data_IF_975106822770
#
_entry.id   IF_975106822770
#
_cell.length_a   1.000
_cell.length_b   1.000
_cell.length_c   1.000
_cell.angle_alpha   90.00
_cell.angle_beta   90.00
_cell.angle_gamma   90.00
#
_symmetry.space_group_name_H-M   'P 1'
#
loop_
_entity.id
_entity.type
_entity.pdbx_description
1 polymer ?
#
# COMPACT_ATOMS: atom_id res chain seq x y z
N UNK A 1 -4.01 5.14 41.69
CA UNK A 1 -4.09 3.79 40.75
C UNK A 1 -3.73 4.53 39.65
N UNK A 2 -2.73 3.70 38.74
CA UNK A 2 -2.34 4.49 37.43
C UNK A 2 -3.09 3.15 36.25
N UNK A 3 -4.40 3.35 35.88
CA UNK A 3 -5.42 2.85 34.73
C UNK A 3 -4.15 2.37 33.61
N UNK A 4 -3.39 1.32 33.10
CA UNK A 4 -2.69 0.99 31.93
C UNK A 4 -3.57 1.72 30.89
N UNK A 5 -3.20 2.41 30.24
CA UNK A 5 -3.78 2.83 28.72
C UNK A 5 -3.87 1.65 27.65
N UNK A 6 -3.39 0.80 28.10
CA UNK A 6 -3.38 -0.66 26.66
C UNK A 6 -4.59 -1.12 27.13
N UNK A 7 -5.82 -1.12 28.28
CA UNK A 7 -6.41 -1.63 28.56
C UNK A 7 -8.13 -0.62 28.05
N UNK A 8 -7.92 0.88 27.98
CA UNK A 8 -8.73 1.24 27.57
C UNK A 8 -9.59 0.81 26.37
N UNK A 9 -10.96 0.36 26.67
CA UNK A 9 -11.40 -0.15 25.27
C UNK A 9 -11.80 1.17 24.98
N UNK A 10 -11.79 1.27 23.28
CA UNK A 10 -11.92 2.15 22.19
C UNK A 10 -13.63 2.63 22.16
N UNK A 11 -13.81 4.04 21.83
CA UNK A 11 -14.92 4.42 21.60
C UNK A 11 -15.72 3.94 20.79
N UNK A 12 -16.65 3.73 20.45
CA UNK A 12 -17.41 3.52 19.13
C UNK A 12 -16.86 3.71 17.94
N UNK A 13 -16.78 5.17 17.81
CA UNK A 13 -15.96 5.60 17.10
C UNK A 13 -15.02 4.99 16.32
N UNK A 14 -13.49 5.23 17.18
CA UNK A 14 -12.61 4.54 17.29
C UNK A 14 -12.87 2.88 17.26
N UNK A 15 -13.81 2.46 17.31
CA UNK A 15 -13.97 0.98 17.05
C UNK A 15 -14.17 1.10 15.35
N UNK A 16 -15.30 1.37 15.06
CA UNK A 16 -15.27 1.77 13.52
C UNK A 16 -14.33 2.40 12.74
N UNK A 17 -13.68 3.30 13.20
CA UNK A 17 -12.43 3.70 12.44
C UNK A 17 -11.21 2.63 12.12
N UNK A 18 -10.81 1.85 13.16
CA UNK A 18 -10.18 1.04 13.08
C UNK A 18 -10.97 -0.33 11.98
N UNK A 19 -11.97 -0.68 12.42
CA UNK A 19 -12.98 -1.61 11.10
C UNK A 19 -12.74 -1.17 9.94
N UNK A 20 -12.61 0.46 9.13
CA UNK A 20 -12.71 0.60 7.97
C UNK A 20 -11.26 0.58 7.74
N UNK A 21 -10.41 1.12 8.94
CA UNK A 21 -8.83 0.78 8.34
C UNK A 21 -8.31 -0.81 8.31
N UNK A 22 -8.81 -1.16 9.26
CA UNK A 22 -8.47 -2.77 8.45
C UNK A 22 -9.15 -3.25 7.46
N UNK A 23 -10.45 -2.87 7.38
CA UNK A 23 -10.64 -3.79 5.55
C UNK A 23 -10.26 -2.64 4.55
N UNK A 24 -9.66 -1.54 4.36
CA UNK A 24 -8.59 -0.81 3.74
C UNK A 24 -7.94 -1.40 3.53
N UNK A 25 -6.84 -1.79 4.40
CA UNK A 25 -5.59 -2.21 4.71
C UNK A 25 -5.15 -3.39 4.19
N UNK A 26 -4.35 -3.83 3.46
CA UNK A 26 -4.51 -5.44 3.15
C UNK A 26 -3.75 -6.01 4.70
N UNK A 27 -4.74 -7.09 4.62
CA UNK A 27 -3.56 -7.85 5.78
C UNK A 27 -2.59 -8.22 6.11
N UNK A 28 -1.62 -7.90 7.12
CA UNK A 28 -0.28 -8.14 7.11
C UNK A 28 0.45 -8.96 6.13
N UNK A 29 0.37 -10.27 6.04
CA UNK A 29 0.43 -11.10 5.02
C UNK A 29 0.11 -10.72 3.88
N UNK A 30 -0.83 -9.86 3.37
CA UNK A 30 -0.76 -9.86 1.76
C UNK A 30 0.41 -8.46 0.92
N UNK A 31 0.85 -7.82 2.99
CA UNK A 31 1.95 -6.91 1.89
C UNK A 31 3.50 -7.74 2.79
N UNK A 32 3.89 -9.02 3.03
CA UNK A 32 4.69 -10.11 3.32
C UNK A 32 4.79 -10.89 2.11
N UNK A 33 3.65 -11.09 1.57
CA UNK A 33 3.63 -12.58 0.71
C UNK A 33 4.66 -12.43 -0.40
N UNK A 34 5.04 -11.32 -1.28
CA UNK A 34 5.72 -10.82 -2.09
C UNK A 34 7.09 -11.12 -1.48
N UNK A 35 7.71 -10.98 -0.60
CA UNK A 35 9.00 -10.86 0.06
C UNK A 35 9.12 -12.33 0.39
N UNK A 36 8.31 -12.48 1.22
CA UNK A 36 8.59 -14.39 1.33
C UNK A 36 8.87 -15.29 0.01
N UNK A 37 7.79 -14.86 -1.32
CA UNK A 37 7.94 -15.85 -2.18
C UNK A 37 9.21 -15.23 -2.70
N UNK A 38 9.88 -13.34 -2.42
CA UNK A 38 11.26 -13.65 -3.44
C UNK A 38 12.41 -14.13 -2.61
N UNK A 39 12.59 -14.36 -1.38
CA UNK A 39 13.25 -14.71 0.15
C UNK A 39 13.41 -16.33 -0.96
N UNK A 40 12.47 -16.87 -0.58
CA UNK A 40 11.79 -18.51 -0.86
C UNK A 40 12.75 -18.73 -2.64
N UNK A 41 12.44 -18.13 -3.55
CA UNK A 41 13.00 -18.09 -5.00
C UNK A 41 14.40 -17.91 -4.79
N UNK A 42 14.99 -16.74 -4.16
CA UNK A 42 16.52 -16.41 -4.15
C UNK A 42 16.84 -17.42 -3.23
N UNK A 43 16.43 -18.36 -2.65
CA UNK A 43 17.43 -19.43 -1.33
C UNK A 43 17.57 -20.52 -2.58
N UNK A 44 16.28 -20.64 -3.54
CA UNK A 44 15.89 -21.78 -4.26
C UNK A 44 17.34 -21.52 -5.27
N UNK A 45 17.48 -19.97 -6.06
CA UNK A 45 18.15 -20.14 -7.12
C UNK A 45 19.63 -20.57 -6.21
N UNK A 46 19.75 -20.04 -5.29
CA UNK A 46 21.41 -20.44 -4.69
C UNK A 46 21.31 -22.05 -4.14
N UNK A 47 20.49 -23.02 -4.52
CA UNK A 47 20.75 -24.30 -4.03
C UNK A 47 21.51 -24.95 -5.53
N UNK A 48 22.65 -25.80 -4.31
CA UNK A 48 23.28 -26.25 -5.50
C UNK A 48 23.20 -27.32 -6.25
N UNK A 49 21.84 -28.12 -6.35
CA UNK A 49 21.00 -29.25 -7.45
C UNK A 49 20.24 -28.45 -8.49
N UNK A 50 20.30 -27.21 -8.39
CA UNK A 50 19.46 -26.66 -9.34
C UNK A 50 20.63 -25.62 -10.23
N UNK A 51 21.65 -26.09 -10.26
CA UNK A 51 22.93 -25.34 -11.04
C UNK A 51 22.95 -25.08 -12.36
N UNK A 52 23.09 -24.15 -12.91
CA UNK A 52 22.55 -23.97 -14.54
C UNK A 52 21.24 -23.81 -15.17
N UNK A 53 20.36 -23.52 -13.92
CA UNK A 53 18.54 -23.25 -14.63
C UNK A 53 18.60 -22.64 -13.80
N UNK A 54 19.51 -21.35 -12.77
CA UNK A 54 19.11 -20.43 -11.66
C UNK A 54 18.19 -19.32 -12.62
N UNK A 55 18.67 -19.15 -13.64
CA UNK A 55 18.04 -17.70 -14.94
C UNK A 55 16.53 -18.13 -14.72
N UNK A 56 16.26 -19.60 -14.85
CA UNK A 56 14.97 -19.82 -15.37
C UNK A 56 13.62 -19.95 -13.32
N UNK A 57 14.68 -20.43 -12.53
CA UNK A 57 14.55 -20.32 -11.52
C UNK A 57 13.77 -18.77 -11.22
N UNK A 58 14.84 -17.91 -11.17
CA UNK A 58 14.64 -15.90 -10.97
C UNK A 58 13.87 -15.46 -11.82
N UNK A 59 13.53 -16.25 -13.30
CA UNK A 59 12.31 -15.27 -14.25
C UNK A 59 11.37 -15.98 -13.37
N UNK A 60 11.20 -17.07 -12.75
CA UNK A 60 9.55 -17.64 -12.60
C UNK A 60 9.59 -16.99 -11.45
N UNK A 61 10.40 -16.66 -10.05
CA UNK A 61 10.32 -16.62 -9.11
C UNK A 61 9.22 -15.11 -9.37
N UNK A 62 10.50 -14.26 -10.55
CA UNK A 62 9.97 -12.86 -10.87
C UNK A 62 8.65 -13.17 -11.32
N UNK A 63 8.12 -13.78 -11.86
CA UNK A 63 6.39 -13.79 -12.44
C UNK A 63 5.58 -13.83 -11.26
N UNK A 64 6.05 -14.54 -10.43
CA UNK A 64 4.80 -15.00 -8.90
C UNK A 64 5.28 -13.98 -7.84
N UNK A 65 6.10 -13.16 -7.48
CA UNK A 65 6.13 -12.31 -7.13
C UNK A 65 5.41 -10.78 -7.69
N UNK A 66 5.10 -10.90 -8.58
CA UNK A 66 4.32 -9.71 -9.73
C UNK A 66 3.10 -10.70 -9.74
N UNK A 67 2.60 -11.69 -9.78
CA UNK A 67 0.98 -12.16 -9.23
C UNK A 67 0.84 -11.97 -8.04
N UNK A 68 1.67 -12.01 -7.19
CA UNK A 68 0.99 -12.20 -5.75
C UNK A 68 0.97 -11.00 -5.28
N UNK A 69 2.19 -10.10 -5.83
CA UNK A 69 1.73 -8.48 -5.46
C UNK A 69 0.70 -7.67 -6.25
N UNK A 70 0.22 -7.81 -7.06
CA UNK A 70 -1.24 -7.43 -8.13
C UNK A 70 -2.47 -8.15 -7.02
N UNK A 71 -2.45 -9.53 -6.83
CA UNK A 71 -3.85 -10.10 -5.94
C UNK A 71 -3.49 -9.04 -4.31
N UNK A 72 -2.21 -9.30 -4.21
CA UNK A 72 -1.81 -8.63 -2.69
C UNK A 72 -2.39 -6.85 -2.73
N UNK A 73 -2.20 -5.92 -3.48
CA UNK A 73 -2.50 -5.37 -3.71
C UNK A 73 -3.91 -4.33 -3.92
N UNK A 74 -4.70 -5.47 -4.66
CA UNK A 74 -6.07 -5.40 -4.99
C UNK A 74 -6.99 -4.35 -3.59
N UNK A 75 -7.88 -3.53 -3.82
CA UNK A 75 -8.29 -3.42 -2.90
C UNK A 75 -9.50 -2.98 -3.87
N UNK A 76 -11.17 -3.58 -3.71
CA UNK A 76 -11.68 -2.95 -4.64
C UNK A 76 -12.58 -1.49 -4.37
N UNK A 77 -12.90 -0.25 -5.18
CA UNK A 77 -12.93 0.84 -4.80
C UNK A 77 -12.02 1.50 -4.39
N UNK A 78 -10.77 1.90 -4.85
CA UNK A 78 -9.46 2.28 -4.38
C UNK A 78 -8.69 2.52 -5.51
N UNK A 79 -8.09 3.51 -6.19
CA UNK A 79 -6.96 3.62 -6.68
C UNK A 79 -5.79 4.48 -7.05
N UNK A 80 -5.21 4.19 -7.12
CA UNK A 80 -3.82 5.39 -6.74
C UNK A 80 -3.90 6.22 -7.53
N UNK A 81 -3.81 7.79 -6.50
CA UNK A 81 -3.41 8.76 -6.85
C UNK A 81 -2.64 9.20 -8.31
N UNK A 82 -2.86 8.80 -9.32
CA UNK A 82 -1.99 9.37 -10.58
C UNK A 82 -2.15 10.58 -11.44
N UNK A 83 -2.68 11.60 -10.30
CA UNK A 83 -2.26 13.20 -10.77
C UNK A 83 -3.58 13.31 -12.09
N UNK A 84 -3.89 11.97 -12.80
CA UNK A 84 -4.40 12.59 -14.20
C UNK A 84 -6.25 12.87 -13.53
N UNK A 85 -6.54 13.87 -13.50
CA UNK A 85 -7.77 14.20 -13.32
C UNK A 85 -9.20 13.74 -14.67
N UNK A 86 -8.26 13.08 -16.05
CA UNK A 86 -9.32 12.91 -16.71
C UNK A 86 -9.72 11.09 -17.20
N UNK A 87 -8.89 10.81 -16.72
CA UNK A 87 -8.68 9.32 -16.24
C UNK A 87 -10.10 8.60 -15.79
N UNK A 88 -10.97 8.10 -16.44
CA UNK A 88 -12.14 7.38 -16.75
C UNK A 88 -12.26 6.68 -14.96
N UNK A 89 -13.45 6.84 -13.99
CA UNK A 89 -13.54 6.00 -12.88
C UNK A 89 -14.02 4.45 -13.41
N UNK A 90 -14.23 4.04 -14.95
CA UNK A 90 -14.29 2.35 -15.22
C UNK A 90 -12.78 1.80 -15.15
N UNK A 91 -11.62 2.95 -15.26
CA UNK A 91 -10.42 2.29 -14.40
C UNK A 91 -10.24 2.14 -13.34
N UNK A 92 -10.44 2.77 -12.51
CA UNK A 92 -10.22 2.56 -10.88
C UNK A 92 -10.72 1.47 -9.84
N UNK A 93 -11.92 0.81 -11.36
CA UNK A 93 -12.76 -0.30 -10.77
C UNK A 93 -11.57 -1.65 -10.51
N UNK A 94 -10.04 -1.71 -11.28
CA UNK A 94 -9.45 -2.74 -11.48
C UNK A 94 -8.35 -2.47 -10.11
N UNK A 95 -7.99 -1.11 -9.61
CA UNK A 95 -7.60 -1.40 -7.97
C UNK A 95 -6.23 -1.39 -8.23
N UNK A 96 -5.23 -0.91 -8.89
CA UNK A 96 -4.06 -1.52 -8.43
C UNK A 96 -3.05 -0.17 -8.27
N UNK A 97 -2.11 -0.35 -6.98
CA UNK A 97 -1.88 0.33 -5.69
C UNK A 97 -0.74 0.92 -6.47
N UNK A 98 0.15 1.91 -6.20
CA UNK A 98 1.01 2.86 -6.75
C UNK A 98 2.51 2.07 -6.50
N UNK A 99 2.42 1.07 -6.13
CA UNK A 99 3.92 0.17 -5.76
C UNK A 99 3.50 -1.12 -6.84
N UNK A 100 3.12 -1.27 -8.39
CA UNK A 100 3.20 -1.41 -9.30
C UNK A 100 5.19 -1.40 -10.05
N UNK A 101 5.55 0.02 -10.07
CA UNK A 101 6.90 0.37 -10.70
C UNK A 101 7.82 -0.39 -8.92
N UNK A 102 7.88 -0.13 -8.30
CA UNK A 102 8.71 -0.50 -7.28
C UNK A 102 9.19 -2.00 -7.33
N UNK A 103 7.57 -2.76 -7.34
CA UNK A 103 7.53 -4.10 -7.07
C UNK A 103 8.11 -5.05 -8.71
N UNK A 104 7.56 -3.73 -9.95
CA UNK A 104 8.46 -4.56 -11.04
C UNK A 104 10.05 -4.40 -11.12
N UNK A 105 10.26 -3.70 -10.98
CA UNK A 105 11.53 -2.97 -10.50
C UNK A 105 12.52 -3.88 -9.85
N UNK A 106 12.06 -4.45 -8.44
CA UNK A 106 12.45 -5.31 -7.82
C UNK A 106 12.35 -6.83 -8.20
N UNK A 107 11.14 -7.37 -8.94
CA UNK A 107 11.25 -8.22 -9.43
C UNK A 107 12.10 -8.94 -10.29
N UNK A 108 12.83 -7.72 -11.01
CA UNK A 108 13.59 -7.79 -12.73
C UNK A 108 15.01 -7.82 -11.98
N UNK A 109 15.37 -6.88 -11.14
CA UNK A 109 17.08 -6.96 -10.07
C UNK A 109 17.82 -8.02 -9.78
N UNK A 110 17.17 -8.84 -9.44
CA UNK A 110 17.64 -10.09 -8.83
C UNK A 110 18.57 -10.47 -9.56
N UNK A 111 18.51 -10.48 -11.39
CA UNK A 111 19.09 -11.32 -12.22
C UNK A 111 20.75 -10.87 -12.39
N UNK A 112 20.23 -9.44 -13.00
CA UNK A 112 21.73 -8.66 -12.91
C UNK A 112 22.36 -8.82 -11.54
N UNK A 113 21.75 -8.60 -10.53
CA UNK A 113 22.92 -8.84 -9.31
C UNK A 113 23.29 -10.15 -8.92
N UNK A 114 22.86 -10.71 -9.55
CA UNK A 114 22.94 -12.46 -9.22
C UNK A 114 24.17 -12.82 -10.52
N UNK A 115 24.56 -12.06 -11.90
CA UNK A 115 25.33 -12.13 -12.76
C UNK A 115 26.55 -11.52 -12.56
N UNK A 116 25.96 -10.08 -11.99
CA UNK A 116 27.60 -8.98 -11.19
C UNK A 116 27.98 -10.21 -9.82
N UNK A 117 26.96 -10.80 -9.50
CA UNK A 117 27.89 -11.51 -7.57
C UNK A 117 28.76 -12.55 -8.07
N UNK A 118 28.56 -13.49 -9.46
CA UNK A 118 28.88 -14.36 -9.99
C UNK A 118 29.99 -14.25 -11.02
N UNK A 119 30.45 -13.11 -11.50
CA UNK A 119 31.35 -12.96 -12.84
C UNK A 119 32.53 -11.92 -11.70
N UNK A 120 31.83 -10.77 -10.92
CA UNK A 120 32.83 -10.31 -10.36
C UNK A 120 34.42 -11.06 -9.71
N UNK A 121 33.68 -12.06 -8.84
CA UNK A 121 34.70 -12.29 -8.24
C UNK A 121 36.18 -13.22 -9.12
N UNK A 122 35.48 -14.04 -9.81
CA UNK A 122 36.88 -14.22 -11.11
C UNK A 122 37.78 -13.12 -11.56
N UNK A 123 36.89 -11.56 -12.42
CA UNK A 123 37.51 -10.18 -12.54
C UNK A 123 38.55 -9.70 -11.50
N UNK A 124 37.89 -9.68 -10.10
CA UNK A 124 38.78 -9.33 -9.23
C UNK A 124 39.47 -10.28 -8.30
N UNK A 125 40.02 -11.17 -8.63
CA UNK A 125 40.19 -12.59 -8.12
C UNK A 125 40.02 -12.80 -6.95
N UNK A 126 38.65 -12.17 -6.20
CA UNK A 126 37.86 -11.91 -5.18
C UNK A 126 37.32 -13.84 -4.38
N UNK A 127 37.67 -14.32 -3.85
CA UNK A 127 37.25 -15.59 -2.58
C UNK A 127 35.61 -15.65 -2.90
N UNK A 128 35.33 -17.27 -3.47
CA UNK A 128 34.30 -18.09 -4.03
C UNK A 128 33.14 -17.48 -2.88
N UNK A 129 33.31 -17.45 -1.82
CA UNK A 129 31.96 -16.93 -0.96
C UNK A 129 32.00 -15.46 -1.03
N UNK A 130 32.20 -14.48 -1.86
CA UNK A 130 31.85 -13.22 -2.30
C UNK A 130 30.59 -13.05 -2.59
N UNK A 131 30.29 -13.89 -3.61
CA UNK A 131 29.09 -14.08 -4.57
C UNK A 131 27.91 -14.59 -3.35
N UNK A 132 28.22 -15.44 -2.36
CA UNK A 132 26.93 -15.62 -1.23
C UNK A 132 26.81 -14.49 -0.33
N UNK A 133 28.03 -13.48 -0.16
CA UNK A 133 28.08 -12.42 0.99
C UNK A 133 26.60 -11.35 -0.34
N UNK A 134 27.31 -11.12 -1.76
CA UNK A 134 26.27 -10.16 -2.25
C UNK A 134 25.18 -10.96 -2.42
N UNK A 135 24.90 -11.87 -2.46
CA UNK A 135 23.27 -12.81 -2.74
C UNK A 135 22.76 -12.27 -2.14
N UNK A 136 22.86 -12.66 -0.10
CA UNK A 136 22.14 -12.41 0.97
C UNK A 136 21.82 -11.00 1.38
N UNK A 137 22.88 -10.05 0.89
CA UNK A 137 22.70 -8.52 0.89
C UNK A 137 21.71 -8.03 -0.22
N UNK A 138 21.71 -8.62 -1.68
CA UNK A 138 20.73 -7.68 -2.48
C UNK A 138 19.47 -8.28 -2.13
N UNK A 139 19.35 -9.76 -1.28
CA UNK A 139 17.89 -10.26 -0.63
C UNK A 139 17.52 -9.78 0.26
N UNK A 140 18.05 -9.37 1.21
CA UNK A 140 17.70 -8.09 2.15
C UNK A 140 17.29 -7.78 1.70
N UNK A 141 18.11 -6.72 1.15
CA UNK A 141 17.82 -4.82 0.31
C UNK A 141 16.26 -4.97 -0.31
N UNK A 142 16.28 -6.14 -1.28
CA UNK A 142 15.05 -6.22 -2.25
C UNK A 142 14.10 -6.65 -1.14
N UNK A 143 13.86 -7.54 -0.30
CA UNK A 143 12.61 -8.10 0.65
C UNK A 143 12.02 -6.96 1.58
N UNK A 144 13.00 -6.22 2.06
CA UNK A 144 12.84 -4.46 2.80
C UNK A 144 12.47 -3.78 2.18
N UNK A 145 12.79 -3.45 1.32
CA UNK A 145 11.52 -2.45 -0.22
C UNK A 145 10.29 -3.55 -0.43
N UNK A 146 10.26 -4.53 -0.46
CA UNK A 146 9.23 -5.48 -0.71
C UNK A 146 7.89 -5.35 0.66
N UNK A 147 8.86 -5.09 1.39
CA UNK A 147 8.23 -5.08 3.16
C UNK A 147 7.46 -3.48 3.16
N UNK A 148 8.15 -2.61 2.68
CA UNK A 148 7.77 -1.24 3.06
C UNK A 148 6.42 -0.56 2.38
N UNK A 149 5.33 -0.31 3.62
CA UNK A 149 4.16 0.53 2.20
C UNK A 149 4.50 1.18 1.88
N UNK A 150 3.69 1.48 0.84
CA UNK A 150 4.13 1.99 -0.12
C UNK A 150 3.72 3.54 0.27
N UNK A 151 4.76 4.64 0.03
CA UNK A 151 4.55 6.00 0.12
C UNK A 151 3.74 6.23 1.16
N UNK A 152 3.73 5.79 2.33
CA UNK A 152 3.10 6.67 3.51
C UNK A 152 4.12 7.92 4.04
N UNK A 153 3.39 8.85 3.95
CA UNK A 153 3.95 10.35 4.17
C UNK A 153 4.71 9.75 5.96
N UNK A 154 6.11 10.43 6.40
CA UNK A 154 6.61 9.76 7.33
C UNK A 154 6.16 10.43 8.31
N UNK A 155 5.50 11.34 8.84
CA UNK A 155 4.08 11.49 9.20
C UNK A 155 3.15 10.89 9.71
N UNK A 156 2.90 9.78 8.79
CA UNK A 156 1.70 9.02 8.82
C UNK A 156 1.68 7.94 10.38
N UNK A 157 0.54 8.49 11.01
CA UNK A 157 0.03 7.68 11.96
C UNK A 157 -1.12 6.68 11.75
N UNK A 158 -0.99 5.33 12.51
CA UNK A 158 -1.85 4.48 12.15
C UNK A 158 -3.11 4.52 12.92
N UNK A 159 -4.08 4.66 13.01
CA UNK A 159 -5.29 5.21 13.74
C UNK A 159 -5.26 4.41 15.06
N UNK A 160 -4.67 2.90 14.92
CA UNK A 160 -4.44 2.59 16.37
C UNK A 160 -3.67 2.91 17.46
N UNK A 161 -2.58 3.87 16.47
CA UNK A 161 -1.30 4.69 17.34
C UNK A 161 -2.06 5.68 18.23
N UNK A 162 -2.68 6.23 17.27
CA UNK A 162 -3.58 7.62 17.17
C UNK A 162 -4.90 7.79 18.37
N UNK A 163 -5.69 6.79 18.53
CA UNK A 163 -6.29 6.27 19.69
C UNK A 163 -5.53 6.14 20.85
N UNK A 164 -4.18 5.62 21.06
CA UNK A 164 -3.72 5.30 22.04
C UNK A 164 -3.30 6.68 22.94
N UNK A 165 -2.84 7.52 21.75
CA UNK A 165 -2.17 9.38 21.93
C UNK A 165 -3.89 9.99 22.64
N UNK A 166 -4.48 9.49 22.07
CA UNK A 166 -6.01 10.49 22.28
C UNK A 166 -6.85 9.49 22.65
N UNK A 167 -7.32 8.87 23.50
CA UNK A 167 -8.18 7.91 23.84
C UNK A 167 -9.69 8.41 23.91
N UNK A 168 -9.74 9.74 23.95
CA UNK A 168 -11.07 10.27 23.78
C UNK A 168 -11.23 10.45 22.83
N UNK A 169 -10.91 10.80 21.34
CA UNK A 169 -10.92 11.53 20.04
C UNK A 169 -12.29 10.68 19.96
N UNK A 170 -13.22 11.67 19.55
CA UNK A 170 -14.38 11.67 19.12
C UNK A 170 -14.33 12.65 17.81
N UNK A 171 -14.53 12.78 16.37
CA UNK A 171 -15.12 13.84 15.53
C UNK A 171 -16.07 14.54 16.23
N UNK A 172 -16.37 15.96 15.89
CA UNK A 172 -16.94 17.29 16.60
C UNK A 172 -17.93 17.34 15.39
N UNK A 173 -18.07 17.33 14.03
CA UNK A 173 -18.72 17.09 13.32
C UNK A 173 -18.56 16.50 11.98
N UNK A 174 -19.10 16.55 11.14
CA UNK A 174 -19.25 15.64 9.91
C UNK A 174 -18.32 16.05 8.80
N UNK A 175 -17.41 17.01 8.55
CA UNK A 175 -16.06 17.09 8.42
C UNK A 175 -14.90 16.31 9.09
N UNK A 176 -15.04 16.50 10.45
CA UNK A 176 -13.86 15.87 11.28
C UNK A 176 -13.90 14.25 11.14
N UNK A 177 -15.51 13.85 10.83
CA UNK A 177 -15.80 12.64 10.50
C UNK A 177 -15.45 11.65 9.12
N UNK A 178 -15.52 12.90 8.09
CA UNK A 178 -14.71 12.49 6.83
C UNK A 178 -13.22 12.37 6.79
N UNK A 179 -12.76 13.72 7.55
CA UNK A 179 -11.47 13.41 7.47
C UNK A 179 -10.76 12.26 8.41
N UNK A 180 -11.65 11.76 9.31
CA UNK A 180 -11.18 10.51 10.10
C UNK A 180 -11.37 9.11 9.07
N UNK A 181 -12.30 9.20 8.19
CA UNK A 181 -12.36 8.09 7.64
C UNK A 181 -11.41 8.48 6.43
N UNK A 182 -10.86 9.54 5.85
CA UNK A 182 -10.16 9.78 4.56
C UNK A 182 -8.66 9.43 5.49
N UNK A 183 -8.51 9.56 6.41
CA UNK A 183 -7.16 9.38 7.69
C UNK A 183 -7.40 7.59 7.63
N UNK A 184 -8.35 6.75 8.15
CA UNK A 184 -8.31 5.33 8.48
C UNK A 184 -8.40 4.80 6.94
N UNK A 185 -8.50 5.39 5.43
CA UNK A 185 -8.58 4.55 4.43
C UNK A 185 -6.77 5.12 3.70
N UNK A 186 -6.56 5.82 4.15
CA UNK A 186 -4.86 5.97 3.80
C UNK A 186 -5.38 7.25 2.33
N UNK A 187 -6.00 7.62 2.52
CA UNK A 187 -6.51 8.89 1.34
C UNK A 187 -5.29 9.94 1.63
N UNK A 188 -4.43 10.69 2.30
CA UNK A 188 -3.91 11.43 2.25
C UNK A 188 -2.66 11.22 2.90
N UNK A 189 -1.33 11.70 2.70
CA UNK A 189 -1.47 12.87 1.57
C UNK A 189 -0.84 12.11 0.07
N UNK A 190 -0.71 11.38 0.01
CA UNK A 190 -0.06 10.90 -1.09
C UNK A 190 -1.13 9.36 -1.69
N UNK A 191 -2.15 9.88 -1.55
CA UNK A 191 -3.66 9.29 -1.92
C UNK A 191 -3.56 8.28 -2.71
N UNK A 192 -4.78 7.45 -2.23
CA UNK A 192 -6.00 7.09 -2.94
C UNK A 192 -7.33 7.50 -3.43
N UNK A 193 -7.46 7.84 -4.52
CA UNK A 193 -8.97 7.83 -5.08
C UNK A 193 -10.09 7.10 -4.49
N UNK A 194 -10.71 7.32 -3.44
CA UNK A 194 -11.88 6.68 -3.51
C UNK A 194 -13.08 7.10 -3.78
N UNK A 195 -14.32 6.38 -4.36
CA UNK A 195 -15.71 6.50 -4.95
C UNK A 195 -16.63 7.43 -4.42
N UNK A 196 -17.17 7.76 -4.65
CA UNK A 196 -18.48 9.10 -3.30
C UNK A 196 -19.20 8.11 -2.46
N UNK A 197 -19.64 6.85 -2.92
CA UNK A 197 -20.37 5.82 -2.77
C UNK A 197 -19.59 5.14 -1.28
N UNK A 198 -18.12 4.78 -1.62
CA UNK A 198 -17.37 4.22 -0.53
C UNK A 198 -17.05 5.01 0.77
N UNK A 199 -16.95 6.02 0.24
CA UNK A 199 -16.89 7.30 1.35
C UNK A 199 -17.86 7.48 2.41
N UNK A 200 -19.60 7.96 1.56
CA UNK A 200 -20.47 7.84 2.26
C UNK A 200 -20.72 6.48 2.93
N UNK A 201 -20.40 5.31 2.68
CA UNK A 201 -20.84 4.18 3.65
C UNK A 201 -19.81 4.11 4.50
N UNK A 202 -18.72 4.60 4.21
CA UNK A 202 -17.41 4.72 5.61
C UNK A 202 -17.54 5.45 6.36
N UNK A 203 -18.46 6.33 5.61
CA UNK A 203 -18.52 7.85 7.10
C UNK A 203 -19.99 7.47 7.60
N UNK A 204 -20.93 6.64 6.82
CA UNK A 204 -22.27 6.16 7.46
C UNK A 204 -22.65 7.36 7.60
N UNK A 205 -22.91 8.49 6.45
CA UNK A 205 -24.01 9.06 6.19
C UNK A 205 -24.93 8.46 5.42
N UNK A 206 -26.45 9.13 5.83
CA UNK A 206 -27.47 8.08 5.07
C UNK A 206 -27.72 8.67 4.18
N UNK A 207 -27.18 9.70 3.50
CA UNK A 207 -27.49 10.29 2.26
C UNK A 207 -26.55 11.04 1.62
N UNK A 208 -26.57 11.58 0.75
CA UNK A 208 -25.56 12.51 0.23
C UNK A 208 -25.29 13.97 0.54
N UNK A 209 -26.18 14.73 1.05
CA UNK A 209 -26.32 15.94 1.23
C UNK A 209 -25.11 16.21 2.70
N UNK A 210 -25.14 15.63 3.49
CA UNK A 210 -24.41 15.09 4.48
C UNK A 210 -23.05 15.21 4.04
N UNK A 211 -22.49 14.50 3.22
CA UNK A 211 -21.41 13.94 2.71
C UNK A 211 -20.65 15.24 1.76
N UNK A 212 -21.50 15.81 0.93
CA UNK A 212 -21.38 17.73 0.13
C UNK A 212 -21.33 18.35 1.20
N UNK A 213 -22.08 18.80 2.31
CA UNK A 213 -21.56 19.63 3.26
C UNK A 213 -20.26 19.24 4.11
N UNK A 214 -19.74 17.76 4.23
CA UNK A 214 -18.44 17.44 4.98
C UNK A 214 -17.38 18.52 3.82
N UNK A 215 -17.44 17.66 2.40
CA UNK A 215 -16.71 18.14 1.56
C UNK A 215 -16.59 19.24 1.43
N UNK A 216 -17.66 20.05 1.13
CA UNK A 216 -17.84 21.68 1.24
C UNK A 216 -16.71 21.97 2.34
N UNK A 217 -17.28 21.61 3.35
CA UNK A 217 -16.34 22.39 5.12
C UNK A 217 -14.82 21.85 4.65
N UNK A 218 -14.51 21.03 3.82
CA UNK A 218 -12.55 20.24 3.88
C UNK A 218 -12.00 21.19 2.78
N UNK A 219 -12.81 21.66 1.59
CA UNK A 219 -12.62 22.36 0.81
C UNK A 219 -11.99 23.65 0.97
N UNK A 220 -13.75 24.00 1.80
CA UNK A 220 -13.01 25.85 2.22
C UNK A 220 -12.22 25.85 3.24
N UNK A 221 -11.60 24.46 4.56
CA UNK A 221 -10.49 24.97 4.91
C UNK A 221 -9.42 24.59 4.23
N UNK A 222 -9.30 24.02 2.68
CA UNK A 222 -8.25 24.06 2.48
C UNK A 222 -7.46 22.23 2.41
N UNK A 223 -8.16 21.57 3.37
CA UNK A 223 -7.50 20.23 3.72
C UNK A 223 -7.86 19.19 2.74
N UNK A 224 -8.65 19.10 1.34
CA UNK A 224 -9.42 18.14 0.82
C UNK A 224 -9.35 19.54 -0.65
N UNK A 225 -9.45 18.30 -1.64
CA UNK A 225 -9.68 18.81 -3.17
C UNK A 225 -10.47 18.19 -3.73
N UNK A 226 -11.95 18.58 -4.32
CA UNK A 226 -13.06 17.40 -5.14
C UNK A 226 -12.83 17.85 -6.01
N UNK A 227 -12.38 17.01 -6.75
CA UNK A 227 -12.29 16.49 -8.35
C UNK A 227 -13.92 15.81 -9.05
N UNK A 228 -14.17 16.71 -9.67
CA UNK A 228 -15.75 16.25 -10.58
C UNK A 228 -14.90 15.62 -12.06
N UNK A 229 -15.12 14.45 -12.04
CA UNK A 229 -15.01 13.88 -13.28
C UNK A 229 -15.97 14.07 -14.04
N UNK A 230 -15.36 14.83 -15.44
CA UNK A 230 -16.39 15.32 -16.43
C UNK A 230 -16.55 14.14 -17.91
N UNK A 231 -17.54 12.85 -17.69
CA UNK A 231 -18.11 12.07 -18.87
C UNK A 231 -17.64 12.77 -20.19
N UNK A 232 -16.69 12.28 -20.84
CA UNK A 232 -16.87 13.19 -22.46
C UNK A 232 -18.08 13.15 -23.09
N UNK A 233 -19.16 12.51 -22.94
CA UNK A 233 -20.62 11.89 -23.00
C UNK A 233 -21.15 13.14 -22.71
N UNK A 234 -20.79 14.13 -21.99
CA UNK A 234 -21.62 15.47 -21.71
C UNK A 234 -23.05 15.64 -20.82
N UNK A 235 -22.94 14.35 -20.36
CA UNK A 235 -24.12 14.29 -19.16
C UNK A 235 -23.44 14.42 -17.85
N UNK A 236 -23.86 15.66 -17.04
CA UNK A 236 -23.47 15.70 -15.66
C UNK A 236 -24.54 15.00 -15.30
N UNK A 237 -24.47 13.80 -14.00
CA UNK A 237 -25.20 13.69 -13.19
C UNK A 237 -24.57 14.21 -11.69
N UNK A 238 -25.36 15.13 -10.59
CA UNK A 238 -25.34 15.41 -9.56
C UNK A 238 -25.18 14.42 -8.24
#
# INVERSE_FOLDING_TARGET
MHQDPSRAVPSPDAARLLDIHHRASPPTWRTAAPAVVFVLGMALAFTPLLRGIEPVVLAVTAVVVLVVAWWGNRAPGTRPNSYDPLRPDAVAADGTRPRATVVTVAAFLPYPAFALATALPGWLGLPEWWGWVVGVVVTIVIAAVLLRPGTQNPDYRRPAELYRLHPGYRPADDAEQLAAVLHALHACPAGVQVTRDRLRDAAGFGDDDHLDAALAALTASGDAAVLVERRSNGTRET
#
